data_IF_737336554503
#
_entry.id   IF_737336554503
#
_cell.length_a   1.000
_cell.length_b   1.000
_cell.length_c   1.000
_cell.angle_alpha   90.00
_cell.angle_beta   90.00
_cell.angle_gamma   90.00
#
_symmetry.space_group_name_H-M   'P 1'
#
loop_
_entity.id
_entity.type
_entity.pdbx_description
1 polymer ?
#
# COMPACT_ATOMS: atom_id res chain seq x y z
N UNK A 1 13.13 23.38 6.75
CA UNK A 1 11.96 24.57 6.93
C UNK A 1 11.76 24.33 8.62
N UNK A 2 12.87 23.80 9.59
CA UNK A 2 13.14 23.62 10.70
C UNK A 2 11.72 22.51 11.66
N UNK A 3 11.58 22.78 12.93
CA UNK A 3 10.84 22.53 13.21
C UNK A 3 9.41 22.53 14.02
N UNK A 4 9.13 23.62 13.50
CA UNK A 4 7.83 24.46 13.41
C UNK A 4 6.56 24.16 13.48
N UNK A 5 6.76 22.79 12.02
CA UNK A 5 5.73 21.78 11.48
C UNK A 5 4.99 20.97 12.72
N UNK A 6 5.81 20.46 13.48
CA UNK A 6 5.58 19.67 14.55
C UNK A 6 4.38 20.36 15.68
N UNK A 7 4.37 21.74 16.21
CA UNK A 7 3.25 22.36 16.38
C UNK A 7 2.04 23.02 15.45
N UNK A 8 2.68 23.21 13.98
CA UNK A 8 1.91 23.97 13.50
C UNK A 8 2.21 23.58 12.19
N UNK A 9 0.76 22.81 11.26
CA UNK A 9 0.94 22.16 10.32
C UNK A 9 1.26 22.78 8.76
N UNK A 10 0.97 24.56 8.86
CA UNK A 10 1.31 25.73 8.32
C UNK A 10 2.23 25.63 7.69
N UNK A 11 3.43 25.16 8.41
CA UNK A 11 4.34 25.48 7.79
C UNK A 11 5.06 24.52 6.91
N UNK A 12 4.50 23.64 7.09
CA UNK A 12 4.85 22.79 5.99
C UNK A 12 4.58 23.62 4.26
N UNK A 13 3.89 24.81 4.27
CA UNK A 13 3.46 25.09 3.15
C UNK A 13 4.75 25.93 2.52
N UNK A 14 5.94 26.17 3.60
CA UNK A 14 7.52 26.61 3.22
C UNK A 14 7.96 25.24 2.22
N UNK A 15 7.91 24.69 1.99
CA UNK A 15 7.93 22.96 0.92
C UNK A 15 8.07 23.36 -0.41
N UNK A 16 6.88 24.25 -0.79
CA UNK A 16 6.56 24.65 -2.07
C UNK A 16 7.97 25.72 -2.55
N UNK A 17 8.62 26.59 -1.59
CA UNK A 17 10.02 27.20 -2.03
C UNK A 17 10.97 25.96 -2.98
N UNK A 18 10.99 24.70 -2.27
CA UNK A 18 11.82 23.81 -2.68
C UNK A 18 11.18 22.63 -3.94
N UNK A 19 10.19 23.28 -4.42
CA UNK A 19 9.64 22.50 -6.09
C UNK A 19 10.49 22.29 -7.03
N UNK A 20 11.61 22.97 -6.91
CA UNK A 20 12.07 23.37 -8.55
C UNK A 20 13.73 22.80 -7.63
N UNK A 21 14.36 22.40 -6.41
CA UNK A 21 15.42 22.14 -6.05
C UNK A 21 15.75 20.67 -5.84
N UNK A 22 16.65 20.52 -7.08
CA UNK A 22 16.83 19.29 -7.15
C UNK A 22 17.47 18.45 -6.18
N UNK A 23 18.41 18.69 -5.55
CA UNK A 23 18.91 18.37 -4.26
C UNK A 23 18.16 18.00 -3.09
N UNK A 24 16.93 19.15 -2.86
CA UNK A 24 16.06 18.61 -2.04
C UNK A 24 15.01 17.29 -2.76
N UNK A 25 14.53 17.67 -3.75
CA UNK A 25 14.03 16.30 -4.38
C UNK A 25 14.88 14.96 -4.52
N UNK A 26 16.08 14.99 -4.70
CA UNK A 26 16.73 13.75 -4.51
C UNK A 26 16.72 13.13 -3.29
N UNK A 27 16.88 14.15 -2.02
CA UNK A 27 16.67 13.78 -0.39
C UNK A 27 15.70 13.08 -0.76
N UNK A 28 14.06 13.25 -1.09
CA UNK A 28 13.30 12.92 -0.47
C UNK A 28 12.57 11.39 -1.45
N UNK A 29 13.52 11.17 -2.56
CA UNK A 29 13.33 10.17 -3.48
C UNK A 29 14.46 8.97 -2.67
N UNK A 30 15.34 9.64 -2.09
CA UNK A 30 16.66 8.47 -1.25
C UNK A 30 15.74 8.17 -0.03
N UNK A 31 14.95 8.65 0.75
CA UNK A 31 14.15 8.88 1.76
C UNK A 31 12.77 8.12 1.66
N UNK A 32 12.16 7.99 0.32
CA UNK A 32 11.43 7.26 0.01
C UNK A 32 11.51 5.77 -0.13
N UNK A 33 12.76 6.11 -1.22
CA UNK A 33 13.70 4.32 -1.62
C UNK A 33 14.31 3.41 -0.39
N UNK A 34 14.74 4.40 0.46
CA UNK A 34 14.81 3.77 1.86
C UNK A 34 13.73 2.95 3.05
N UNK A 35 12.81 3.85 2.83
CA UNK A 35 11.51 3.26 3.27
C UNK A 35 10.76 2.21 2.69
N UNK A 36 11.09 2.64 1.30
CA UNK A 36 10.51 0.76 0.81
C UNK A 36 11.37 -0.25 0.76
N UNK A 37 12.69 -0.04 0.66
CA UNK A 37 13.73 -1.06 0.93
C UNK A 37 13.69 -1.87 2.56
N UNK A 38 13.50 -0.94 3.50
CA UNK A 38 13.20 -0.96 4.54
C UNK A 38 11.54 -2.24 4.67
N UNK A 39 10.84 -1.86 4.32
CA UNK A 39 9.94 -2.39 4.06
C UNK A 39 9.53 -3.74 3.78
N UNK A 40 10.60 -3.48 2.51
CA UNK A 40 10.78 -5.25 1.62
C UNK A 40 11.51 -5.77 2.60
N UNK A 41 12.36 -5.61 3.30
CA UNK A 41 12.80 -7.01 3.72
C UNK A 41 12.41 -7.33 5.26
N UNK A 42 11.45 -6.32 5.96
CA UNK A 42 10.76 -6.55 6.98
C UNK A 42 9.77 -7.80 6.21
N UNK A 43 8.90 -7.41 5.15
CA UNK A 43 8.20 -8.43 4.47
C UNK A 43 9.15 -9.56 4.44
N UNK A 44 10.08 -9.87 3.56
CA UNK A 44 11.04 -10.67 3.24
C UNK A 44 10.85 -11.89 4.44
N UNK A 45 11.61 -10.84 5.48
CA UNK A 45 11.86 -11.58 6.73
C UNK A 45 10.51 -12.33 7.50
N UNK A 46 9.86 -11.69 7.48
CA UNK A 46 8.02 -12.35 8.26
C UNK A 46 7.35 -12.91 7.14
N UNK A 47 7.56 -13.03 6.28
CA UNK A 47 6.65 -13.79 5.01
C UNK A 47 7.08 -14.59 4.06
N UNK A 48 8.86 -14.00 4.08
CA UNK A 48 9.25 -15.29 2.69
C UNK A 48 8.75 -14.12 1.35
N UNK A 49 8.02 -12.94 1.47
CA UNK A 49 7.44 -12.47 0.09
C UNK A 49 8.61 -11.73 -0.56
N UNK A 50 8.84 -11.78 -1.84
CA UNK A 50 9.97 -10.63 -2.18
C UNK A 50 9.02 -10.04 -2.94
N UNK A 51 9.54 -8.40 -3.01
CA UNK A 51 8.56 -7.53 -3.30
C UNK A 51 9.62 -6.46 -4.30
N UNK A 52 9.39 -5.91 -5.32
CA UNK A 52 10.24 -4.55 -5.77
C UNK A 52 10.16 -3.51 -4.91
N UNK A 53 11.17 -2.91 -5.00
CA UNK A 53 11.10 -1.41 -4.34
C UNK A 53 10.90 -0.57 -5.44
N UNK A 54 11.33 -0.77 -6.73
CA UNK A 54 11.05 0.12 -7.31
C UNK A 54 9.68 0.51 -8.13
N UNK A 55 8.98 -0.68 -7.44
CA UNK A 55 7.23 -0.60 -7.93
C UNK A 55 6.62 0.35 -7.43
N UNK A 56 5.28 0.65 -7.68
CA UNK A 56 4.41 1.60 -7.10
C UNK A 56 3.79 0.63 -5.94
N UNK A 57 4.24 1.56 -4.63
CA UNK A 57 3.46 0.60 -3.40
C UNK A 57 2.07 1.15 -3.16
N UNK A 58 0.97 0.65 -3.92
CA UNK A 58 -0.82 0.41 -3.57
C UNK A 58 -0.87 -0.07 -2.14
N UNK A 59 -1.28 0.59 -1.23
CA UNK A 59 -1.50 0.36 -0.04
C UNK A 59 -2.84 0.51 0.93
N UNK A 60 -4.07 -0.36 1.19
CA UNK A 60 -4.56 -0.44 1.70
C UNK A 60 -4.44 -1.02 3.02
N UNK A 61 -4.28 -0.37 4.07
CA UNK A 61 -4.52 -0.63 6.03
C UNK A 61 -5.05 -0.27 6.54
N UNK A 62 -6.53 -1.08 6.80
CA UNK A 62 -7.50 -0.74 7.72
C UNK A 62 -8.14 -1.63 8.30
N UNK A 63 -9.17 -2.22 9.23
CA UNK A 63 -9.33 -3.09 9.98
C UNK A 63 -10.67 -3.51 8.49
N UNK A 64 -11.19 -4.70 8.46
CA UNK A 64 -11.90 -4.76 7.76
C UNK A 64 -12.92 -4.75 7.59
N UNK A 65 -13.97 -4.09 6.51
CA UNK A 65 -15.42 -3.77 6.65
C UNK A 65 -15.65 -3.47 5.50
N UNK A 66 -17.28 -3.85 5.31
CA UNK A 66 -17.75 -3.99 3.92
C UNK A 66 -18.02 -2.05 3.62
N UNK A 67 -17.92 -1.31 4.39
CA UNK A 67 -17.99 0.35 3.72
C UNK A 67 -16.68 0.77 3.76
N UNK A 68 -15.67 0.09 4.08
CA UNK A 68 -14.32 0.26 3.64
C UNK A 68 -13.50 -0.16 2.31
N UNK A 69 -14.58 -1.01 1.81
CA UNK A 69 -14.57 -1.50 0.42
C UNK A 69 -13.26 -2.19 0.17
N UNK A 70 -12.50 -2.91 1.14
CA UNK A 70 -11.56 -3.57 0.12
C UNK A 70 -11.92 -4.43 -0.80
N UNK A 71 -12.96 -4.92 -0.50
CA UNK A 71 -13.66 -6.05 -1.49
C UNK A 71 -13.48 -5.60 -3.15
N UNK A 72 -14.04 -4.23 -3.15
CA UNK A 72 -13.51 -3.46 -4.26
C UNK A 72 -12.40 -2.92 -5.08
N UNK A 73 -11.09 -2.71 -4.29
CA UNK A 73 -9.87 -3.20 -4.03
C UNK A 73 -9.27 -4.23 -4.42
N UNK A 74 -9.94 -5.08 -4.18
CA UNK A 74 -10.02 -6.71 -4.59
C UNK A 74 -10.21 -6.75 -6.32
N UNK A 75 -10.89 -6.67 -5.84
CA UNK A 75 -11.58 -6.33 -7.56
C UNK A 75 -11.26 -5.41 -8.98
N UNK A 76 -10.16 -4.41 -8.25
CA UNK A 76 -9.79 -3.79 -8.72
C UNK A 76 -7.98 -4.22 -9.28
N UNK A 77 -7.82 -5.24 -8.68
CA UNK A 77 -6.48 -6.19 -8.85
C UNK A 77 -6.92 -7.44 -9.40
N UNK A 78 -8.08 -7.92 -9.88
CA UNK A 78 -8.41 -8.93 -10.39
C UNK A 78 -8.62 -8.08 -11.99
N UNK A 79 -9.14 -7.10 -12.26
CA UNK A 79 -8.76 -6.35 -13.39
C UNK A 79 -8.04 -6.25 -13.83
N UNK A 80 -6.78 -5.55 -13.11
CA UNK A 80 -5.36 -5.46 -13.18
C UNK A 80 -4.92 -6.48 -14.12
N UNK A 81 -4.77 -7.73 -13.33
CA UNK A 81 -4.23 -9.16 -13.57
C UNK A 81 -5.08 -9.24 -15.04
N UNK A 82 -6.31 -9.07 -15.02
CA UNK A 82 -7.28 -9.98 -16.38
C UNK A 82 -6.34 -8.40 -17.63
N UNK A 83 -6.45 -7.53 -17.22
CA UNK A 83 -5.41 -7.03 -18.46
C UNK A 83 -3.85 -7.23 -18.69
N UNK A 84 -3.16 -6.98 -17.54
CA UNK A 84 -2.02 -8.12 -17.87
C UNK A 84 -2.08 -8.74 -18.83
N UNK A 85 -2.90 -10.10 -18.43
CA UNK A 85 -2.93 -11.28 -19.41
C UNK A 85 -3.08 -10.88 -20.93
N UNK A 86 -4.00 -10.03 -21.19
CA UNK A 86 -4.15 -9.38 -22.53
C UNK A 86 -3.65 -8.51 -22.94
N UNK A 87 -2.16 -8.34 -22.79
CA UNK A 87 -1.08 -7.92 -22.85
C UNK A 87 -0.89 -6.28 -22.61
N UNK A 88 -1.64 -5.18 -21.59
CA UNK A 88 -2.00 -4.02 -21.41
C UNK A 88 -0.84 -4.54 -20.19
N UNK A 89 0.37 -4.31 -20.40
CA UNK A 89 1.30 -4.33 -19.45
C UNK A 89 1.54 -2.95 -18.46
N UNK A 90 1.43 -2.73 -17.54
CA UNK A 90 1.88 -1.28 -16.78
C UNK A 90 3.16 -0.91 -16.79
N UNK A 91 3.53 0.39 -17.35
CA UNK A 91 4.78 1.08 -17.43
C UNK A 91 5.81 0.73 -16.18
N UNK A 92 5.26 0.59 -14.95
CA UNK A 92 6.18 0.55 -13.69
C UNK A 92 5.16 -0.64 -12.54
N UNK A 93 5.57 -1.20 -12.79
CA UNK A 93 5.13 -2.35 -11.79
C UNK A 93 4.43 -1.76 -10.66
N UNK A 94 3.49 -2.60 -9.88
CA UNK A 94 2.90 -1.96 -8.88
C UNK A 94 2.53 -3.25 -7.94
N UNK A 95 3.05 -2.86 -6.58
CA UNK A 95 2.40 -3.96 -5.31
C UNK A 95 1.02 -3.60 -4.68
N UNK A 96 0.26 -4.02 -4.57
CA UNK A 96 -0.90 -3.78 -4.21
C UNK A 96 -0.79 -4.58 -2.35
N UNK A 97 -0.82 -4.06 -1.18
CA UNK A 97 -0.35 -4.18 -0.06
C UNK A 97 -1.55 -4.20 0.58
N UNK A 98 -2.25 -5.28 0.94
CA UNK A 98 -3.64 -4.94 2.04
C UNK A 98 -2.84 -5.79 3.46
N UNK A 99 -3.38 -4.75 4.37
CA UNK A 99 -3.30 -4.67 6.08
C UNK A 99 -4.55 -4.70 6.76
N UNK A 100 -5.20 -5.35 7.00
CA UNK A 100 -6.63 -5.92 7.64
C UNK A 100 -6.21 -6.82 8.50
N UNK A 101 -8.07 -6.84 9.87
CA UNK A 101 -8.04 -7.93 10.61
C UNK A 101 -9.86 -8.16 10.31
N UNK A 102 -10.08 -8.87 10.61
CA UNK A 102 -11.50 -8.95 10.66
C UNK A 102 -11.92 -9.10 11.84
N UNK A 103 -13.05 -9.31 13.07
CA UNK A 103 -13.67 -9.33 13.92
C UNK A 103 -13.79 -11.14 13.33
N UNK A 104 -13.71 -11.80 14.78
CA UNK A 104 -14.27 -13.49 14.63
C UNK A 104 -15.34 -14.00 13.93
N UNK A 105 -16.47 -13.19 14.35
CA UNK A 105 -17.83 -13.33 14.11
C UNK A 105 -18.11 -13.31 12.99
N UNK A 106 -17.33 -11.86 12.38
CA UNK A 106 -17.15 -11.17 10.94
C UNK A 106 -16.97 -11.91 9.92
N UNK A 107 -17.81 -13.00 9.66
CA UNK A 107 -17.72 -14.10 8.56
C UNK A 107 -17.20 -13.27 6.69
N UNK A 108 -18.10 -12.63 6.13
CA UNK A 108 -18.02 -11.38 4.92
C UNK A 108 -16.71 -11.13 5.32
N UNK A 109 -15.91 -10.28 6.07
CA UNK A 109 -14.55 -9.88 6.28
C UNK A 109 -13.72 -10.66 6.33
N UNK A 110 -13.90 -12.28 6.93
CA UNK A 110 -13.18 -13.45 6.74
C UNK A 110 -12.94 -13.63 4.86
N UNK A 111 -14.03 -14.18 4.85
CA UNK A 111 -14.50 -14.46 3.14
C UNK A 111 -13.53 -13.13 1.94
N UNK A 112 -13.47 -11.86 2.31
CA UNK A 112 -12.42 -11.07 1.63
C UNK A 112 -11.46 -10.99 1.91
N UNK A 113 -10.66 -11.36 3.36
CA UNK A 113 -9.51 -11.85 3.96
C UNK A 113 -8.97 -13.08 2.38
N UNK A 114 -10.00 -13.99 2.68
CA UNK A 114 -9.72 -14.83 1.96
C UNK A 114 -9.66 -14.87 0.27
N UNK A 115 -10.12 -13.83 -0.01
CA UNK A 115 -10.36 -14.06 -1.59
C UNK A 115 -9.05 -13.10 -1.56
N UNK A 116 -8.53 -11.96 -0.94
CA UNK A 116 -6.82 -11.23 -1.12
C UNK A 116 -5.79 -12.31 -1.54
N UNK A 117 -6.03 -13.14 -0.15
CA UNK A 117 -4.90 -14.44 -0.29
C UNK A 117 -5.00 -15.37 -1.18
N UNK A 118 -6.56 -15.92 -2.03
CA UNK A 118 -6.37 -16.50 -3.04
C UNK A 118 -5.75 -15.40 -4.36
N UNK A 119 -5.85 -14.24 -4.17
CA UNK A 119 -5.04 -13.44 -5.38
C UNK A 119 -3.60 -13.23 -5.38
N UNK A 120 -3.37 -13.26 -3.85
CA UNK A 120 -1.81 -13.06 -3.25
C UNK A 120 -1.41 -14.37 -4.48
N UNK A 121 -1.79 -15.65 -3.99
CA UNK A 121 -1.33 -17.00 -4.44
C UNK A 121 -1.31 -16.99 -5.99
N UNK A 122 -2.52 -16.67 -6.32
CA UNK A 122 -2.42 -16.68 -7.79
C UNK A 122 -1.82 -16.19 -8.35
N UNK A 123 -1.39 -14.45 -8.27
CA UNK A 123 -0.68 -13.27 -8.94
C UNK A 123 0.59 -13.52 -8.87
N UNK A 124 1.11 -14.11 -7.55
CA UNK A 124 2.64 -13.90 -6.84
C UNK A 124 3.34 -15.25 -7.84
N UNK A 125 2.57 -16.28 -8.30
CA UNK A 125 3.20 -17.69 -9.00
C UNK A 125 2.80 -17.49 -10.24
N UNK A 126 2.21 -16.20 -11.20
CA UNK A 126 2.11 -16.39 -12.52
C UNK A 126 3.15 -15.77 -12.89
N UNK A 127 3.95 -16.29 -13.78
CA UNK A 127 5.17 -15.75 -14.41
C UNK A 127 5.03 -14.63 -14.86
N UNK A 128 4.04 -14.55 -16.10
CA UNK A 128 3.60 -13.98 -16.79
C UNK A 128 3.20 -12.32 -16.72
N UNK A 129 2.78 -12.70 -14.96
CA UNK A 129 2.08 -11.51 -13.91
C UNK A 129 3.19 -10.82 -13.25
N UNK A 130 3.95 -12.15 -12.41
CA UNK A 130 3.82 -11.58 -11.16
C UNK A 130 5.24 -10.02 -11.39
N UNK A 131 5.73 -10.14 -12.34
CA UNK A 131 6.91 -9.08 -12.57
C UNK A 131 6.30 -7.78 -12.62
N UNK A 132 4.92 -7.81 -12.84
CA UNK A 132 4.11 -6.29 -13.39
C UNK A 132 3.21 -5.96 -12.34
N UNK A 133 2.65 -7.20 -11.33
CA UNK A 133 2.12 -7.10 -10.32
C UNK A 133 1.94 -7.89 -9.28
N UNK A 134 2.30 -7.41 -8.26
CA UNK A 134 2.16 -8.51 -6.59
C UNK A 134 0.97 -8.04 -5.90
N UNK A 135 0.30 -8.86 -4.80
CA UNK A 135 -0.44 -8.68 -4.13
C UNK A 135 0.44 -9.04 -2.53
N UNK A 136 0.22 -8.67 -1.53
CA UNK A 136 0.76 -8.64 -0.26
C UNK A 136 -0.44 -8.94 0.80
N UNK A 137 -0.58 -9.60 1.53
CA UNK A 137 -1.81 -9.54 2.85
C UNK A 137 -0.61 -9.38 3.59
N UNK A 138 -0.31 -8.26 4.46
CA UNK A 138 0.64 -8.63 5.48
C UNK A 138 0.04 -9.41 6.94
N UNK A 139 0.66 -10.31 7.34
CA UNK A 139 -0.05 -11.01 8.70
C UNK A 139 -0.02 -10.36 9.69
N UNK A 140 -0.99 -10.18 10.74
CA UNK A 140 -0.91 -9.69 11.96
C UNK A 140 -0.16 -8.51 12.00
N UNK A 141 -1.21 -7.18 10.88
CA UNK A 141 -1.22 -5.82 10.75
C UNK A 141 -1.42 -5.26 12.38
N UNK A 142 -0.41 -4.45 12.55
CA UNK A 142 -0.29 -3.67 13.88
C UNK A 142 0.74 -2.57 13.44
N UNK A 143 0.61 -1.37 14.96
CA UNK A 143 1.37 -0.26 14.62
C UNK A 143 3.06 -0.69 14.15
N UNK A 144 3.45 -1.48 14.73
CA UNK A 144 4.95 -1.80 13.99
C UNK A 144 4.69 -2.00 12.64
N UNK A 145 4.15 -2.58 11.96
CA UNK A 145 4.14 -2.69 10.66
C UNK A 145 3.00 -1.44 10.36
N UNK A 146 2.35 -1.01 10.67
CA UNK A 146 2.12 0.67 10.33
C UNK A 146 3.04 1.83 10.06
N UNK A 147 3.96 1.77 10.80
CA UNK A 147 5.01 2.73 10.97
C UNK A 147 6.00 2.35 10.14
N UNK A 148 6.40 1.28 9.53
CA UNK A 148 7.26 0.44 7.96
C UNK A 148 6.04 1.06 6.50
N UNK A 149 4.61 0.75 7.11
CA UNK A 149 4.02 0.56 5.89
C UNK A 149 3.69 2.05 5.01
N UNK A 150 3.28 3.19 6.25
CA UNK A 150 3.01 4.20 6.06
C UNK A 150 4.24 5.10 5.10
N UNK A 151 5.34 5.41 5.51
CA UNK A 151 6.17 6.19 5.19
C UNK A 151 6.62 5.10 3.56
N UNK A 152 6.71 3.76 3.90
CA UNK A 152 6.71 3.32 2.00
C UNK A 152 5.74 3.59 0.95
N UNK A 153 5.06 3.92 1.31
CA UNK A 153 3.24 4.08 0.67
C UNK A 153 3.53 5.25 -0.46
N UNK A 154 3.30 4.89 -1.61
CA UNK A 154 3.14 5.64 -3.09
C UNK A 154 1.76 6.15 -2.92
N UNK A 155 0.94 5.12 -3.10
CA UNK A 155 -0.78 5.23 -3.10
C UNK A 155 -1.39 4.68 -1.95
N UNK A 156 -2.09 5.70 -0.94
CA UNK A 156 -2.85 5.30 0.05
C UNK A 156 -3.94 5.15 -0.16
N UNK A 157 -5.10 3.63 -0.73
CA UNK A 157 -6.30 3.53 -0.46
C UNK A 157 -7.30 3.89 0.49
N UNK A 158 -7.74 5.03 0.12
CA UNK A 158 -8.70 5.55 0.99
C UNK A 158 -10.04 5.85 0.02
N UNK A 159 -10.68 4.45 0.32
CA UNK A 159 -12.25 4.63 -0.68
C UNK A 159 -13.23 3.75 -0.19
N UNK A 160 -13.25 4.53 1.69
CA UNK A 160 -14.31 4.39 2.09
C UNK A 160 -16.03 4.86 1.66
N UNK A 161 -17.12 4.41 1.91
CA UNK A 161 -17.96 4.87 1.81
C UNK A 161 -17.88 6.27 2.73
N UNK A 162 -18.52 7.57 1.68
CA UNK A 162 -18.72 8.78 2.49
C UNK A 162 -19.60 8.94 3.57
N UNK A 163 -19.12 9.74 4.76
CA UNK A 163 -19.77 9.81 5.82
C UNK A 163 -19.65 8.64 6.70
N UNK A 164 -19.00 7.35 6.65
CA UNK A 164 -18.98 6.03 7.49
C UNK A 164 -17.39 6.10 8.16
N UNK A 165 -16.42 6.93 7.40
CA UNK A 165 -15.35 6.60 8.52
C UNK A 165 -14.73 8.25 8.69
N UNK A 166 -14.05 8.23 9.45
CA UNK A 166 -13.19 9.40 9.54
C UNK A 166 -11.75 8.43 10.51
N UNK A 167 -10.61 8.53 9.12
CA UNK A 167 -9.76 8.19 9.40
C UNK A 167 -8.34 8.96 10.08
N UNK A 168 -8.36 8.60 10.91
CA UNK A 168 -6.68 9.70 11.36
C UNK A 168 -5.66 9.37 10.64
N UNK A 169 -5.47 7.89 10.56
CA UNK A 169 -4.42 7.61 9.99
C UNK A 169 -4.37 7.77 8.32
N UNK A 170 -5.69 8.05 7.56
CA UNK A 170 -5.31 7.81 6.65
C UNK A 170 -5.24 9.40 6.72
N UNK A 171 -5.83 9.94 7.24
CA UNK A 171 -4.91 11.94 6.96
C UNK A 171 -3.83 11.79 7.37
#
# INVERSE_FOLDING_TARGET
>A
IGDGFKKDAIELEKLQEYVNDEGVLQKLLDIKTNNKLALKNYIKQHQGIEIDENSIFDIQIKRLHEYKRQQMNALYVIHKYLEIKKGNIPSTPITVIFGAKAAPAYTIAKDIIHLILCLQQLINNDDEVNKYLKVVMVENYNVTYAEKLIPACDISEQISLASKEASGTGN
#
